data_IF_091465425834
#
_entry.id   IF_091465425834
#
_cell.length_a   1.000
_cell.length_b   1.000
_cell.length_c   1.000
_cell.angle_alpha   90.00
_cell.angle_beta   90.00
_cell.angle_gamma   90.00
#
_symmetry.space_group_name_H-M   'P 1'
#
loop_
_entity.id
_entity.type
_entity.pdbx_description
1 polymer ?
#
# COMPACT_ATOMS: atom_id res chain seq x y z
N UNK A 1 -19.46 -9.58 5.08
CA UNK A 1 -20.42 -10.21 5.90
C UNK A 1 -19.98 -11.39 6.33
N UNK A 2 -18.84 -11.70 6.13
CA UNK A 2 -17.96 -13.27 6.55
C UNK A 2 -17.49 -13.36 7.96
N UNK A 3 -17.30 -11.53 7.88
CA UNK A 3 -17.31 -11.27 9.82
C UNK A 3 -18.38 -11.90 10.48
N UNK A 4 -19.27 -11.57 10.57
CA UNK A 4 -20.78 -11.93 11.04
C UNK A 4 -20.34 -13.35 10.90
N UNK A 5 -20.71 -13.71 9.67
CA UNK A 5 -20.62 -15.48 9.81
C UNK A 5 -19.93 -16.13 10.16
N UNK A 6 -18.72 -15.79 10.72
CA UNK A 6 -17.95 -16.09 11.58
C UNK A 6 -18.14 -16.06 13.18
N UNK A 7 -19.31 -15.65 13.30
CA UNK A 7 -19.71 -15.26 15.13
C UNK A 7 -19.25 -14.16 15.63
N UNK A 8 -18.02 -12.96 14.87
CA UNK A 8 -17.26 -12.43 15.57
C UNK A 8 -18.53 -11.18 15.92
N UNK A 9 -18.56 -10.44 17.65
CA UNK A 9 -19.22 -10.11 18.00
C UNK A 9 -18.90 -8.06 17.03
N UNK A 10 -20.08 -7.82 16.94
CA UNK A 10 -20.29 -6.35 15.95
C UNK A 10 -19.22 -4.99 16.38
N UNK A 11 -18.94 -5.35 17.61
CA UNK A 11 -17.84 -3.96 18.07
C UNK A 11 -16.42 -4.54 17.98
N UNK A 12 -15.92 -5.74 17.31
CA UNK A 12 -14.81 -6.04 16.54
C UNK A 12 -14.80 -5.88 15.10
N UNK A 13 -16.02 -5.19 14.11
CA UNK A 13 -16.13 -5.44 13.10
C UNK A 13 -15.96 -3.71 12.42
N UNK A 14 -14.86 -3.77 11.90
CA UNK A 14 -15.50 -2.15 11.16
C UNK A 14 -15.35 -3.00 9.69
N UNK A 15 -16.39 -2.20 8.89
CA UNK A 15 -16.26 -1.93 7.53
C UNK A 15 -15.58 -0.27 6.76
N UNK A 16 -14.37 -0.76 6.44
CA UNK A 16 -13.89 0.18 5.91
C UNK A 16 -14.08 1.31 4.55
N UNK A 17 -13.60 2.27 5.04
CA UNK A 17 -14.17 3.54 4.20
C UNK A 17 -12.70 3.67 3.27
N UNK A 18 -13.03 4.08 2.03
CA UNK A 18 -11.35 3.77 1.09
C UNK A 18 -10.69 5.46 1.72
N UNK A 19 -9.71 5.38 1.37
CA UNK A 19 -8.52 6.75 1.66
C UNK A 19 -8.89 6.89 3.38
N UNK A 20 -10.13 6.80 4.08
CA UNK A 20 -9.97 7.04 5.56
C UNK A 20 -8.78 6.78 6.40
N UNK A 21 -8.48 7.55 6.93
CA UNK A 21 -6.92 6.76 8.03
C UNK A 21 -7.36 6.20 9.04
N UNK A 22 -7.24 4.88 9.14
CA UNK A 22 -7.35 3.92 10.46
C UNK A 22 -6.34 3.95 11.58
N UNK A 23 -6.46 4.47 12.75
CA UNK A 23 -5.22 4.65 13.49
C UNK A 23 -4.84 3.47 14.65
N UNK A 24 -3.80 2.87 14.76
CA UNK A 24 -3.18 2.26 15.71
C UNK A 24 -1.91 1.95 15.95
N UNK A 25 -1.92 2.48 17.73
CA UNK A 25 -0.72 2.69 18.19
C UNK A 25 -0.09 4.29 17.31
N UNK A 26 1.28 3.95 16.61
CA UNK A 26 1.83 4.49 15.64
C UNK A 26 1.85 3.75 14.02
N UNK A 27 1.02 3.29 13.96
CA UNK A 27 0.67 2.89 12.46
C UNK A 27 -0.89 3.68 11.80
N UNK A 28 -0.95 4.11 10.91
CA UNK A 28 -1.40 4.98 9.98
C UNK A 28 -1.85 3.80 8.43
N UNK A 29 -3.47 3.39 8.88
CA UNK A 29 -3.51 2.37 7.11
C UNK A 29 -4.68 3.05 6.56
N UNK A 30 -4.31 3.11 5.39
CA UNK A 30 -5.47 3.52 4.61
C UNK A 30 -5.66 2.15 3.40
N UNK A 31 -6.62 2.00 3.40
CA UNK A 31 -7.25 0.98 2.37
C UNK A 31 -7.63 2.15 1.17
N UNK A 32 -6.89 1.22 -0.03
CA UNK A 32 -7.16 2.12 -1.07
C UNK A 32 -7.74 1.08 -2.08
N UNK A 33 -8.84 1.43 -2.83
CA UNK A 33 -9.31 0.82 -4.17
C UNK A 33 -8.31 0.08 -4.54
N UNK A 34 -8.59 -1.15 -5.19
CA UNK A 34 -7.86 -2.11 -6.25
C UNK A 34 -8.83 -2.90 -6.76
N UNK A 35 -7.93 -3.16 -8.00
CA UNK A 35 -8.90 -4.52 -8.62
C UNK A 35 -8.50 -6.02 -8.47
N UNK A 36 -8.97 -7.09 -8.52
CA UNK A 36 -8.30 -7.85 -8.58
C UNK A 36 -7.99 -8.87 -10.32
N UNK A 37 -6.53 -9.59 -10.15
CA UNK A 37 -6.06 -9.28 -11.53
C UNK A 37 -7.10 -10.35 -12.00
N UNK A 38 -7.29 -10.06 -13.59
CA UNK A 38 -7.61 -10.27 -14.85
C UNK A 38 -7.40 -12.07 -14.51
N UNK A 39 -8.71 -13.05 -14.43
CA UNK A 39 -8.79 -14.14 -14.49
C UNK A 39 -9.82 -15.15 -16.13
N UNK A 40 -9.38 -15.81 -16.17
CA UNK A 40 -10.10 -16.42 -17.28
C UNK A 40 -11.90 -16.75 -16.55
N UNK A 41 -12.46 -16.19 -17.07
CA UNK A 41 -13.64 -16.30 -17.28
C UNK A 41 -14.68 -17.08 -16.16
N UNK A 42 -14.38 -18.43 -16.46
CA UNK A 42 -14.47 -19.54 -15.89
C UNK A 42 -14.49 -19.23 -14.52
N UNK A 43 -13.57 -19.30 -14.15
CA UNK A 43 -12.90 -18.92 -12.80
C UNK A 43 -13.33 -18.06 -12.23
N UNK A 44 -13.61 -16.72 -12.69
CA UNK A 44 -14.28 -15.43 -12.23
C UNK A 44 -15.57 -16.30 -12.15
N UNK A 45 -16.51 -16.70 -12.50
CA UNK A 45 -17.68 -17.07 -12.66
C UNK A 45 -18.13 -18.20 -11.17
N UNK A 46 -16.73 -18.68 -11.20
CA UNK A 46 -16.83 -19.72 -9.85
C UNK A 46 -15.95 -19.21 -8.34
N UNK A 47 -15.63 -18.08 -8.68
CA UNK A 47 -14.74 -17.58 -7.20
C UNK A 47 -15.74 -16.43 -7.00
N UNK A 48 -16.39 -15.84 -7.72
CA UNK A 48 -17.29 -14.72 -7.96
C UNK A 48 -16.67 -13.36 -8.16
N UNK A 49 -17.55 -12.07 -8.40
CA UNK A 49 -17.46 -10.67 -8.03
C UNK A 49 -17.93 -9.92 -7.85
N UNK A 50 -19.24 -10.56 -7.40
CA UNK A 50 -20.25 -9.93 -6.54
C UNK A 50 -20.14 -9.18 -5.15
N UNK A 51 -20.78 -8.84 -4.03
CA UNK A 51 -20.91 -8.96 -3.08
C UNK A 51 -21.51 -9.75 -1.84
N UNK A 52 -21.00 -10.47 -1.18
CA UNK A 52 -21.37 -11.21 0.15
C UNK A 52 -22.95 -9.92 1.20
N UNK A 53 -23.72 -10.14 0.38
CA UNK A 53 -25.39 -9.49 1.19
C UNK A 53 -25.35 -9.97 2.39
N UNK A 54 -25.03 -11.09 2.55
CA UNK A 54 -25.77 -11.97 3.99
C UNK A 54 -25.14 -12.92 4.66
N UNK A 55 -24.94 -12.48 6.08
CA UNK A 55 -23.35 -13.75 6.57
C UNK A 55 -23.50 -14.88 5.99
N UNK A 56 -22.35 -15.36 5.73
CA UNK A 56 -21.82 -17.01 5.02
C UNK A 56 -20.71 -16.95 6.33
N UNK A 57 -21.07 -18.44 6.68
CA UNK A 57 -20.99 -19.37 7.28
C UNK A 57 -20.16 -20.79 6.71
N UNK A 58 -18.90 -21.03 7.03
CA UNK A 58 -18.14 -22.32 7.18
C UNK A 58 -18.88 -23.59 7.06
N UNK A 59 -18.86 -24.54 6.82
CA UNK A 59 -18.39 -25.08 5.77
C UNK A 59 -19.49 -24.09 4.53
N UNK A 60 -19.36 -23.23 3.51
CA UNK A 60 -20.15 -22.84 2.16
C UNK A 60 -19.28 -23.18 1.12
N UNK A 61 -20.13 -23.43 0.06
CA UNK A 61 -19.40 -23.12 -1.29
C UNK A 61 -18.59 -21.93 -1.84
N UNK A 62 -17.71 -22.12 -2.76
CA UNK A 62 -16.94 -21.40 -3.09
C UNK A 62 -17.74 -20.29 -3.76
N UNK A 63 -18.46 -20.40 -4.75
CA UNK A 63 -19.75 -19.15 -5.03
C UNK A 63 -20.46 -18.43 -3.60
N UNK A 64 -20.03 -18.86 -2.83
CA UNK A 64 -20.95 -17.54 -2.09
C UNK A 64 -19.89 -16.98 -1.19
N UNK A 65 -18.53 -17.12 -1.63
CA UNK A 65 -17.81 -16.65 -1.08
C UNK A 65 -16.78 -15.04 -2.49
N UNK A 66 -18.10 -14.28 -2.28
CA UNK A 66 -18.26 -13.22 -3.24
C UNK A 66 -17.25 -12.16 -2.83
N UNK A 67 -16.37 -11.33 -4.01
CA UNK A 67 -15.01 -10.74 -3.22
C UNK A 67 -15.47 -9.63 -2.91
N UNK A 68 -16.43 -8.46 -3.01
CA UNK A 68 -16.91 -7.25 -2.96
C UNK A 68 -15.95 -7.03 -3.34
N UNK A 69 -14.79 -5.83 -2.53
CA UNK A 69 -14.22 -4.75 -2.88
C UNK A 69 -12.87 -5.24 -2.72
N UNK A 70 -11.93 -5.34 -3.77
CA UNK A 70 -10.21 -5.50 -3.44
C UNK A 70 -9.86 -4.39 -2.91
N UNK A 71 -8.26 -4.04 -1.90
CA UNK A 71 -8.23 -3.33 -1.41
C UNK A 71 -6.57 -2.96 -1.98
N UNK A 72 -5.93 -2.38 -1.98
CA UNK A 72 -4.29 -1.97 -1.55
C UNK A 72 -4.33 -1.68 -0.06
N UNK A 73 -3.40 -1.72 0.47
CA UNK A 73 -3.25 -1.44 2.03
C UNK A 73 -2.12 -0.65 2.40
N UNK A 74 -1.83 0.73 2.08
CA UNK A 74 -0.94 1.60 2.46
C UNK A 74 -0.64 1.90 4.05
N UNK A 75 0.51 1.49 4.53
CA UNK A 75 0.65 1.50 5.98
C UNK A 75 1.64 2.31 6.45
N UNK A 76 1.22 3.49 6.97
CA UNK A 76 2.56 4.20 7.38
C UNK A 76 3.04 4.02 8.76
N UNK A 77 4.38 4.15 9.01
CA UNK A 77 4.84 3.95 10.93
C UNK A 77 6.57 4.56 10.64
N UNK A 78 6.47 5.43 12.02
CA UNK A 78 7.99 6.60 11.78
C UNK A 78 9.03 5.93 11.56
N UNK A 79 9.30 4.49 11.34
CA UNK A 79 10.21 3.68 10.81
C UNK A 79 10.23 3.06 9.30
N UNK A 80 8.77 3.49 8.78
CA UNK A 80 8.97 3.70 7.18
C UNK A 80 7.11 3.18 6.85
N UNK A 81 7.08 3.24 5.46
CA UNK A 81 6.08 3.23 4.55
C UNK A 81 5.84 1.88 4.08
N UNK A 82 4.58 1.07 3.94
CA UNK A 82 4.61 -0.07 2.68
C UNK A 82 3.39 0.07 2.34
N UNK A 83 3.32 -0.03 0.59
CA UNK A 83 2.47 -0.37 0.45
C UNK A 83 2.03 -1.66 0.30
N UNK A 84 0.85 -2.98 0.94
CA UNK A 84 0.92 -4.14 0.16
C UNK A 84 -0.70 -4.11 -0.85
N UNK A 85 -0.01 -4.79 -1.95
CA UNK A 85 -1.20 -4.86 -2.77
C UNK A 85 -1.25 -6.29 -3.12
N UNK A 86 -2.27 -6.73 -2.92
CA UNK A 86 -2.85 -8.56 -2.03
C UNK A 86 -3.31 -9.41 -3.58
N UNK A 87 -3.24 -8.68 -4.37
CA UNK A 87 -3.53 -9.60 -5.86
C UNK A 87 -3.50 -8.76 -6.85
N UNK A 88 -2.70 -9.13 -7.97
CA UNK A 88 -1.99 -8.88 -8.73
C UNK A 88 -3.00 -7.57 -9.74
N UNK A 89 -4.16 -6.80 -9.53
CA UNK A 89 -4.83 -6.01 -10.08
C UNK A 89 -4.67 -4.70 -9.69
N UNK A 90 -5.00 -3.65 -10.51
CA UNK A 90 -4.94 -2.04 -10.07
C UNK A 90 -5.76 -1.43 -10.25
N UNK A 91 -6.31 -0.02 -9.52
CA UNK A 91 -7.16 0.84 -9.87
C UNK A 91 -6.07 2.26 -10.75
N UNK A 92 -6.39 3.03 -11.61
CA UNK A 92 -5.29 3.80 -12.37
C UNK A 92 -5.86 4.97 -11.34
N UNK A 93 -5.19 5.72 -10.97
CA UNK A 93 -4.46 7.16 -10.36
C UNK A 93 -5.18 6.89 -8.99
N UNK A 94 -5.13 5.36 -8.28
CA UNK A 94 -5.98 5.55 -6.83
C UNK A 94 -4.68 5.54 -5.76
N UNK A 95 -3.50 5.55 -6.09
CA UNK A 95 -2.06 5.46 -5.49
C UNK A 95 -1.36 6.69 -5.73
N UNK A 96 -1.57 7.66 -6.35
CA UNK A 96 -0.58 8.97 -6.83
C UNK A 96 -0.89 9.78 -5.31
N UNK A 97 -1.30 9.68 -4.55
CA UNK A 97 -1.59 10.71 -3.36
C UNK A 97 -0.55 9.74 -2.23
N UNK A 98 0.08 9.03 -2.35
CA UNK A 98 0.90 7.66 -0.99
C UNK A 98 2.13 8.05 -1.47
N UNK A 99 2.89 7.37 -0.61
CA UNK A 99 4.02 7.17 -0.79
C UNK A 99 4.29 6.26 0.29
N UNK A 100 5.14 5.06 -0.47
CA UNK A 100 5.68 3.99 0.43
C UNK A 100 7.12 3.63 0.38
N UNK A 101 7.91 3.37 0.94
CA UNK A 101 9.39 2.27 1.14
C UNK A 101 9.77 1.26 0.02
N UNK A 102 8.00 0.68 0.59
CA UNK A 102 8.08 -0.47 0.16
C UNK A 102 7.00 -0.84 -0.39
N UNK A 103 7.26 -1.73 -2.04
CA UNK A 103 5.87 -2.57 -2.16
C UNK A 103 5.67 -4.16 -2.21
N UNK A 104 5.38 -4.92 -1.70
CA UNK A 104 4.65 -5.93 -1.65
C UNK A 104 3.66 -6.02 -2.61
N UNK A 105 3.99 -5.90 -3.26
CA UNK A 105 3.52 -6.77 -4.80
C UNK A 105 2.80 -8.39 -4.88
N UNK A 106 1.41 -8.85 -4.56
CA UNK A 106 1.53 -10.24 -5.34
C UNK A 106 1.41 -10.23 -6.73
N UNK A 107 2.71 -11.12 -7.18
CA UNK A 107 2.59 -11.73 -8.39
C UNK A 107 1.80 -12.42 -9.06
N UNK A 108 1.16 -13.70 -8.23
CA UNK A 108 0.26 -14.53 -8.91
C UNK A 108 -0.90 -14.52 -10.37
N UNK A 109 -0.36 -15.35 -11.08
CA UNK A 109 -0.70 -14.61 -12.82
C UNK A 109 -0.45 -13.55 -13.42
N UNK A 110 0.47 -12.68 -12.48
CA UNK A 110 0.78 -11.36 -13.15
C UNK A 110 1.61 -11.69 -14.68
N UNK A 111 2.45 -12.95 -14.40
CA UNK A 111 3.44 -13.25 -15.79
C UNK A 111 2.22 -13.78 -17.16
N UNK A 112 1.48 -14.21 -16.54
CA UNK A 112 -0.21 -14.43 -17.98
C UNK A 112 -0.43 -13.16 -18.69
N UNK A 113 -0.58 -12.33 -17.98
CA UNK A 113 -0.96 -11.04 -18.77
C UNK A 113 -0.24 -10.28 -19.66
N UNK A 114 -0.58 -9.77 -20.32
CA UNK A 114 0.13 -8.75 -21.23
C UNK A 114 0.95 -7.44 -20.73
N UNK A 115 2.02 -7.30 -21.78
CA UNK A 115 2.90 -6.73 -21.56
C UNK A 115 2.54 -5.09 -20.85
N UNK A 116 1.06 -4.84 -21.64
CA UNK A 116 0.72 -3.80 -21.52
C UNK A 116 -0.03 -4.08 -19.79
N UNK A 117 -0.41 -5.06 -19.97
CA UNK A 117 -0.91 -5.21 -18.34
C UNK A 117 0.14 -4.98 -17.09
N UNK A 118 1.16 -5.92 -17.15
CA UNK A 118 2.16 -5.89 -16.46
C UNK A 118 2.90 -4.49 -16.08
N UNK A 119 3.01 -3.70 -16.98
CA UNK A 119 3.28 -2.45 -17.21
C UNK A 119 2.45 -1.48 -16.65
N UNK A 120 1.27 -1.22 -16.63
CA UNK A 120 0.07 -0.64 -16.39
C UNK A 120 0.26 -1.31 -14.43
N UNK A 121 0.25 -2.06 -13.91
CA UNK A 121 0.04 -2.70 -13.07
C UNK A 121 1.52 -2.42 -12.00
N UNK A 122 2.98 -2.02 -12.66
CA UNK A 122 4.07 -1.56 -11.88
C UNK A 122 3.44 0.04 -11.45
N UNK A 123 3.57 0.60 -13.01
CA UNK A 123 3.04 1.82 -13.22
C UNK A 123 1.75 2.59 -11.81
N UNK A 124 0.95 1.94 -11.81
CA UNK A 124 0.23 2.22 -10.66
C UNK A 124 0.06 1.41 -9.37
N UNK A 125 1.14 0.95 -9.41
CA UNK A 125 1.72 0.27 -7.87
C UNK A 125 3.06 0.76 -7.06
N UNK A 126 3.87 0.23 -7.63
CA UNK A 126 5.16 0.19 -6.98
C UNK A 126 5.64 2.08 -7.33
N UNK A 127 5.85 2.46 -8.62
CA UNK A 127 5.59 3.37 -9.09
C UNK A 127 5.40 4.65 -9.05
N UNK A 128 3.81 4.73 -8.50
CA UNK A 128 3.24 5.39 -8.22
C UNK A 128 3.31 6.24 -6.70
N UNK A 129 3.52 5.24 -6.15
CA UNK A 129 3.86 5.60 -4.40
C UNK A 129 5.59 5.80 -4.07
N UNK A 130 6.14 6.03 -5.20
CA UNK A 130 7.58 5.98 -5.45
C UNK A 130 8.83 4.95 -4.68
N UNK A 131 8.44 3.67 -4.69
CA UNK A 131 8.72 2.18 -3.56
C UNK A 131 10.17 1.91 -4.13
N UNK A 132 11.03 2.52 -3.31
CA UNK A 132 12.64 2.03 -3.37
C UNK A 132 12.59 0.64 -3.45
N UNK A 133 12.14 -0.34 -2.88
CA UNK A 133 12.04 -2.13 -2.89
C UNK A 133 10.85 -2.91 -3.05
N UNK A 134 10.38 -3.29 -4.13
CA UNK A 134 9.87 -4.35 -4.34
C UNK A 134 10.12 -6.05 -3.77
N UNK A 135 8.69 -5.82 -3.10
CA UNK A 135 9.08 -7.84 -2.31
C UNK A 135 8.01 -8.10 -2.86
N UNK A 136 8.41 -9.50 -4.21
CA UNK A 136 6.91 -10.29 -4.48
C UNK A 136 6.27 -10.75 -3.03
N UNK A 137 5.05 -10.91 -2.90
CA UNK A 137 4.17 -11.85 -2.00
C UNK A 137 3.01 -12.26 -3.34
N UNK A 138 2.46 -13.80 -2.40
CA UNK A 138 1.64 -14.23 -3.06
C UNK A 138 1.85 -15.16 -4.57
N UNK A 139 2.95 -15.73 -4.28
CA UNK A 139 3.95 -16.08 -5.47
C UNK A 139 3.89 -17.75 -5.16
N UNK A 140 3.43 -18.43 -4.19
CA UNK A 140 3.57 -19.31 -2.92
C UNK A 140 2.18 -20.44 -3.87
N UNK A 141 2.18 -21.86 -3.47
CA UNK A 141 1.12 -22.62 -3.84
C UNK A 141 0.75 -22.58 -2.60
N UNK A 142 -0.12 -21.11 -2.28
CA UNK A 142 -1.14 -21.14 -1.57
C UNK A 142 -2.40 -22.25 -0.51
N UNK A 143 -2.53 -23.28 -1.72
CA UNK A 143 -3.69 -24.85 -1.31
C UNK A 143 -2.62 -25.79 -0.73
N UNK A 144 -1.18 -25.22 -0.65
CA UNK A 144 -0.35 -26.34 0.23
C UNK A 144 -0.26 -25.59 1.52
N UNK A 145 0.28 -26.42 2.61
CA UNK A 145 1.05 -26.02 3.74
C UNK A 145 2.33 -25.34 3.63
N UNK A 146 2.60 -24.85 4.11
CA UNK A 146 3.71 -23.73 4.64
C UNK A 146 4.88 -24.68 4.78
N UNK A 147 5.85 -24.20 4.27
CA UNK A 147 7.33 -25.65 4.45
C UNK A 147 8.56 -24.31 3.89
N UNK A 148 9.90 -24.67 4.60
CA UNK A 148 11.01 -24.14 4.64
C UNK A 148 11.06 -23.78 2.89
N UNK A 149 11.23 -25.09 2.25
CA UNK A 149 10.96 -25.27 0.77
C UNK A 149 9.85 -24.55 -0.01
N UNK A 150 9.27 -23.40 0.01
CA UNK A 150 7.97 -23.16 -0.89
C UNK A 150 7.87 -23.48 -2.48
N UNK A 151 6.95 -23.64 -2.46
CA UNK A 151 6.19 -24.17 -4.15
C UNK A 151 6.00 -23.38 -4.48
N UNK A 152 6.07 -22.67 -5.56
CA UNK A 152 5.24 -21.42 -6.23
C UNK A 152 4.05 -22.70 -6.89
N UNK A 153 2.52 -22.01 -7.36
CA UNK A 153 1.27 -22.20 -7.76
C UNK A 153 2.03 -23.56 -9.37
N UNK A 154 1.10 -24.59 -9.57
CA UNK A 154 1.55 -25.12 -10.43
C UNK A 154 1.73 -24.29 -11.91
N UNK A 155 2.33 -24.58 -12.91
CA UNK A 155 2.06 -23.62 -14.15
C UNK A 155 1.12 -23.29 -14.93
N UNK A 156 0.51 -24.01 -14.65
CA UNK A 156 -1.00 -23.55 -15.22
C UNK A 156 -1.77 -23.06 -14.71
N UNK A 157 -1.26 -22.39 -13.36
CA UNK A 157 -2.10 -21.41 -12.22
C UNK A 157 -1.31 -20.51 -12.59
N UNK A 158 0.00 -19.85 -12.64
CA UNK A 158 0.83 -18.94 -12.64
C UNK A 158 2.38 -19.60 -13.17
N UNK A 159 3.16 -18.70 -14.01
CA UNK A 159 4.37 -18.92 -14.35
C UNK A 159 5.62 -18.06 -13.50
N UNK A 160 5.88 -18.17 -12.44
CA UNK A 160 6.50 -17.74 -11.42
C UNK A 160 7.64 -16.67 -11.99
N UNK A 161 8.44 -17.43 -13.08
CA UNK A 161 9.70 -16.80 -13.24
C UNK A 161 9.32 -15.62 -14.26
N UNK A 162 8.12 -15.83 -15.24
CA UNK A 162 7.51 -14.59 -15.70
C UNK A 162 6.71 -13.46 -15.00
N UNK A 163 5.92 -14.16 -14.00
CA UNK A 163 5.78 -12.94 -12.70
C UNK A 163 6.98 -12.27 -12.26
N UNK A 164 8.07 -13.04 -11.95
CA UNK A 164 9.17 -12.03 -11.37
C UNK A 164 9.58 -11.48 -12.01
N UNK A 165 10.20 -11.29 -13.47
CA UNK A 165 10.37 -10.57 -14.81
C UNK A 165 9.32 -9.40 -15.09
N UNK A 166 8.76 -9.89 -14.39
CA UNK A 166 7.21 -8.71 -14.73
C UNK A 166 7.78 -8.09 -13.99
N UNK A 167 7.95 -8.15 -12.34
CA UNK A 167 8.10 -7.19 -11.04
C UNK A 167 9.38 -6.45 -11.36
N UNK A 168 11.02 -7.51 -11.55
CA UNK A 168 12.21 -7.30 -11.56
C UNK A 168 12.50 -6.24 -12.59
N UNK A 169 11.77 -6.85 -13.64
CA UNK A 169 12.71 -5.95 -14.89
C UNK A 169 12.12 -4.49 -15.40
N UNK A 170 11.02 -4.54 -14.44
CA UNK A 170 10.29 -3.16 -14.32
C UNK A 170 10.54 -2.06 -13.13
N UNK A 171 11.45 -2.48 -12.30
CA UNK A 171 11.31 -2.08 -11.39
C UNK A 171 12.86 -1.36 -11.51
N UNK A 172 13.28 0.13 -10.87
CA UNK A 172 14.76 0.67 -11.50
C UNK A 172 15.61 0.16 -9.52
N UNK A 173 14.90 -0.24 -8.79
CA UNK A 173 15.18 -0.38 -7.30
C UNK A 173 15.63 -1.45 -6.95
N UNK A 174 15.56 -2.18 -5.72
CA UNK A 174 15.64 -3.44 -4.81
C UNK A 174 15.17 -3.97 -5.38
N UNK A 175 14.64 -5.86 -5.96
CA UNK A 175 14.04 -6.22 -5.37
C UNK A 175 14.34 -7.91 -4.84
N UNK A 176 13.36 -7.65 -3.51
CA UNK A 176 14.03 -9.26 -2.83
C UNK A 176 12.89 -10.17 -2.26
N UNK A 177 13.27 -10.75 -2.97
CA UNK A 177 12.07 -12.20 -2.48
C UNK A 177 12.27 -12.67 -1.10
N UNK A 178 11.37 -12.87 -0.07
CA UNK A 178 11.72 -13.03 1.14
C UNK A 178 11.35 -14.63 1.54
N UNK A 179 12.40 -15.07 2.25
CA UNK A 179 11.84 -16.59 2.54
C UNK A 179 11.04 -16.57 3.59
N UNK A 180 10.28 -17.72 3.58
CA UNK A 180 9.49 -18.20 4.40
C UNK A 180 10.27 -18.38 6.27
N UNK A 181 9.37 -18.25 6.98
CA UNK A 181 10.19 -18.33 8.76
C UNK A 181 11.36 -17.13 8.64
N UNK A 182 11.62 -16.24 7.89
CA UNK A 182 13.03 -15.42 8.01
C UNK A 182 12.07 -14.26 8.41
N UNK A 183 12.62 -13.54 9.39
CA UNK A 183 12.45 -11.73 9.83
C UNK A 183 13.12 -11.11 8.74
N UNK A 184 12.36 -10.02 8.36
CA UNK A 184 12.80 -9.43 7.67
C UNK A 184 12.23 -7.47 8.45
N UNK A 185 13.62 -6.97 7.89
CA UNK A 185 13.47 -5.65 8.56
C UNK A 185 13.89 -4.35 7.75
N UNK A 186 12.64 -3.48 8.07
CA UNK A 186 12.59 -2.45 6.87
C UNK A 186 13.55 -1.82 7.67
N UNK A 187 14.37 -1.03 6.51
CA UNK A 187 15.20 0.11 7.31
C UNK A 187 14.56 1.33 6.46
N UNK A 188 14.47 2.28 7.35
CA UNK A 188 14.27 3.55 7.04
C UNK A 188 14.60 3.97 6.15
N UNK A 189 14.27 5.01 4.55
CA UNK A 189 14.83 5.48 3.87
C UNK A 189 16.12 6.74 4.66
N UNK A 190 17.28 6.97 3.92
CA UNK A 190 17.83 7.78 4.78
C UNK A 190 17.23 9.09 4.70
N UNK A 191 17.30 9.99 5.82
CA UNK A 191 16.41 11.06 6.11
C UNK A 191 17.12 11.96 4.95
N UNK A 192 16.17 13.01 4.33
CA UNK A 192 16.91 13.80 3.29
C UNK A 192 17.75 14.85 3.85
N UNK A 193 18.86 14.84 3.01
CA UNK A 193 19.90 15.37 3.33
C UNK A 193 19.28 17.28 3.92
N UNK A 194 19.61 17.64 4.63
CA UNK A 194 18.60 18.88 5.45
C UNK A 194 19.70 19.44 4.87
N UNK A 195 18.90 20.30 3.67
CA UNK A 195 19.32 21.66 2.94
C UNK A 195 20.09 22.40 3.64
N UNK A 196 21.55 22.78 3.59
CA UNK A 196 22.15 23.73 4.50
C UNK A 196 21.22 24.90 4.27
N UNK A 197 21.25 25.68 5.29
CA UNK A 197 20.54 27.04 5.43
C UNK A 197 21.53 27.78 4.53
N UNK A 198 20.79 28.94 3.63
CA UNK A 198 21.29 29.79 2.51
C UNK A 198 22.33 30.37 3.93
N UNK A 199 23.55 30.28 3.36
CA UNK A 199 24.46 31.30 4.15
C UNK A 199 24.80 32.66 3.57
N UNK A 200 24.29 33.80 4.06
CA UNK A 200 24.29 35.32 4.27
C UNK A 200 23.14 35.68 3.31
N UNK A 201 22.66 36.41 4.81
CA UNK A 201 22.13 37.43 5.11
C UNK A 201 22.65 38.11 5.78
N UNK A 202 23.21 39.04 6.12
CA UNK A 202 24.05 39.72 7.73
C UNK A 202 22.44 40.21 8.28
N UNK A 203 22.91 40.33 9.17
CA UNK A 203 21.36 40.99 10.27
C UNK A 203 21.47 42.51 9.58
N UNK A 204 20.75 42.99 8.94
CA UNK A 204 20.23 44.48 9.10
C UNK A 204 20.09 44.98 10.34
N UNK A 205 20.92 45.96 10.80
CA UNK A 205 20.82 46.89 12.12
C UNK A 205 19.49 47.20 12.40
N UNK A 206 18.91 47.04 13.52
CA UNK A 206 17.65 47.68 14.01
C UNK A 206 17.88 48.97 14.07
N UNK A 207 17.06 50.19 13.37
CA UNK A 207 16.48 51.35 13.19
C UNK A 207 16.66 51.85 14.74
N UNK A 208 17.07 53.01 14.85
CA UNK A 208 17.31 53.72 16.41
C UNK A 208 16.15 53.77 17.06
N UNK A 209 15.78 53.60 18.54
CA UNK A 209 13.94 53.88 18.97
C UNK A 209 13.88 55.65 18.55
N UNK A 210 12.44 55.87 18.52
CA UNK A 210 12.03 57.30 18.30
C UNK A 210 12.19 57.66 19.87
N UNK A 211 12.85 59.06 20.29
CA UNK A 211 12.56 59.70 21.47
C UNK A 211 11.06 59.38 22.11
N UNK A 212 11.22 59.68 23.75
CA UNK A 212 9.68 59.64 24.31
C UNK A 212 9.10 60.87 24.15
N UNK A 213 7.38 61.06 24.24
CA UNK A 213 6.39 61.69 24.64
C UNK A 213 7.19 63.25 25.23
N UNK A 214 6.95 64.43 24.78
CA UNK A 214 6.91 65.39 25.33
C UNK A 214 5.78 65.67 25.85
N UNK A 215 6.19 66.41 27.15
CA UNK A 215 4.59 66.70 28.40
C UNK A 215 4.39 68.27 27.37
N UNK A 216 2.90 68.04 27.22
CA UNK A 216 2.23 69.58 27.13
C UNK A 216 1.32 69.71 28.56
N UNK A 217 1.92 70.59 29.13
CA UNK A 217 1.29 70.85 30.58
C UNK A 217 -0.36 71.60 29.92
N UNK A 218 -1.27 71.68 30.62
CA UNK A 218 -2.49 72.15 29.73
C UNK A 218 -2.18 73.98 30.72
N UNK A 219 -3.41 74.19 29.70
CA UNK A 219 -3.57 76.03 29.91
C UNK A 219 -4.80 76.29 29.00
N UNK A 220 -5.93 75.75 29.80
CA UNK A 220 -7.16 76.95 29.64
C UNK A 220 -7.65 77.53 28.50
N UNK A 221 -9.24 77.47 28.55
CA UNK A 221 -9.96 78.32 27.99
C UNK A 221 -10.77 77.67 26.49
#
# INVERSE_FOLDING_TARGET
MVARGSGLEEKRITTVQTHHPYRFGDFTLYFVPAGHVPLPGIIENWTGKGEITEPVTPPSLLGAWEEGQSYGLVVEHPAGTILIQGSAGMQPGELDRYQADYALLASASLGKQSEAYQQAFMDETASAVGAHTVIPVHWDDFFRKLEPDVRPLPWMLDNLDASFHALADRHHGDFVVLKPFRPFTLTPPAAPATAPLPQGQSPVSPAPAAPPPGASDGANN
#
